data_IF_750922616110
#
_entry.id   IF_750922616110
#
_cell.length_a   1.000
_cell.length_b   1.000
_cell.length_c   1.000
_cell.angle_alpha   90.00
_cell.angle_beta   90.00
_cell.angle_gamma   90.00
#
_symmetry.space_group_name_H-M   'P 1'
#
loop_
_entity.id
_entity.type
_entity.pdbx_description
1 polymer ?
#
# COMPACT_ATOMS: atom_id res chain seq x y z
N UNK A 1 38.89 -2.57 -23.75
CA UNK A 1 37.54 -3.29 -23.60
C UNK A 1 37.44 -3.25 -22.07
N UNK A 2 38.43 -3.60 -21.30
CA UNK A 2 37.88 -4.00 -19.91
C UNK A 2 38.46 -2.53 -19.41
N UNK A 3 38.56 -1.43 -19.66
CA UNK A 3 38.63 -0.03 -18.73
C UNK A 3 37.52 0.31 -19.37
N UNK A 4 36.26 0.31 -20.44
CA UNK A 4 35.68 0.60 -20.98
C UNK A 4 34.20 0.21 -19.76
N UNK A 5 34.64 -1.51 -19.66
CA UNK A 5 33.65 -1.92 -18.46
C UNK A 5 33.94 -1.95 -16.87
N UNK A 6 35.85 -1.50 -16.61
CA UNK A 6 35.44 -1.29 -15.86
C UNK A 6 34.58 0.66 -15.00
N UNK A 7 34.94 1.19 -16.26
CA UNK A 7 34.29 2.21 -15.63
C UNK A 7 32.82 2.54 -16.09
N UNK A 8 31.79 1.21 -16.44
CA UNK A 8 30.78 1.21 -16.64
C UNK A 8 30.28 0.78 -15.34
N UNK A 9 30.49 -0.29 -15.09
CA UNK A 9 30.19 -1.30 -13.67
C UNK A 9 30.81 -0.03 -12.48
N UNK A 10 31.72 1.04 -12.45
CA UNK A 10 32.32 1.94 -11.32
C UNK A 10 30.89 2.83 -11.30
N UNK A 11 30.45 2.96 -12.34
CA UNK A 11 29.21 4.18 -12.71
C UNK A 11 28.04 3.65 -11.91
N UNK A 12 27.56 2.31 -12.33
CA UNK A 12 26.55 1.70 -11.50
C UNK A 12 26.49 1.68 -10.75
N UNK A 13 28.04 0.64 -10.23
CA UNK A 13 27.92 0.86 -8.70
C UNK A 13 27.75 2.17 -7.34
N UNK A 14 28.29 3.49 -8.41
CA UNK A 14 27.88 4.71 -7.38
C UNK A 14 26.32 5.12 -7.47
N UNK A 15 26.26 4.66 -8.50
CA UNK A 15 24.28 5.19 -8.68
C UNK A 15 23.67 4.43 -7.87
N UNK A 16 24.19 3.21 -7.64
CA UNK A 16 23.16 2.29 -7.00
C UNK A 16 23.39 1.76 -5.63
N UNK A 17 24.61 2.65 -4.76
CA UNK A 17 24.91 2.86 -3.27
C UNK A 17 25.00 4.35 -3.34
N UNK A 18 24.42 4.89 -3.78
CA UNK A 18 23.17 5.96 -3.21
C UNK A 18 22.58 6.33 -2.52
N UNK A 19 22.88 6.75 -1.30
CA UNK A 19 21.62 6.94 -0.04
C UNK A 19 20.80 8.06 -0.39
N UNK A 20 19.72 7.04 -0.03
CA UNK A 20 18.19 7.73 -0.78
C UNK A 20 17.45 8.35 0.36
N UNK A 21 17.52 7.21 1.14
CA UNK A 21 16.75 7.88 2.90
C UNK A 21 17.42 7.28 3.72
N UNK A 22 17.00 7.77 5.08
CA UNK A 22 17.26 6.68 6.46
C UNK A 22 16.25 7.18 7.57
N UNK A 23 16.09 5.67 7.83
CA UNK A 23 15.18 5.13 8.32
C UNK A 23 15.98 5.18 10.16
N UNK A 24 14.85 5.39 11.40
CA UNK A 24 15.62 5.18 12.66
C UNK A 24 15.79 3.94 12.95
N UNK A 25 15.31 2.97 12.25
CA UNK A 25 15.65 1.71 12.72
C UNK A 25 15.72 0.84 11.57
N UNK A 26 15.61 -0.66 10.96
CA UNK A 26 15.38 -0.95 10.26
C UNK A 26 13.57 -1.68 10.87
N UNK A 27 12.91 -1.10 9.39
CA UNK A 27 11.66 -2.16 9.35
C UNK A 27 11.49 -3.10 8.63
N UNK A 28 10.27 -3.98 8.83
CA UNK A 28 9.93 -5.62 8.38
C UNK A 28 8.69 -5.49 7.44
N UNK A 29 9.06 -6.38 7.10
CA UNK A 29 7.58 -6.57 5.96
C UNK A 29 7.88 -8.59 5.79
N UNK A 30 7.82 -9.15 6.83
CA UNK A 30 8.30 -10.80 7.28
C UNK A 30 6.80 -11.57 6.22
N UNK A 31 5.63 -10.90 6.35
CA UNK A 31 4.63 -11.51 5.64
C UNK A 31 3.54 -10.73 4.93
N UNK A 32 3.07 -11.05 4.04
CA UNK A 32 2.02 -10.53 2.96
C UNK A 32 0.95 -10.25 3.25
N UNK A 33 0.65 -11.40 4.23
CA UNK A 33 -1.08 -11.76 4.65
C UNK A 33 -1.35 -10.86 5.89
N UNK A 34 -0.39 -9.97 6.47
CA UNK A 34 -0.95 -9.13 7.52
C UNK A 34 -0.12 -7.71 7.51
N UNK A 35 -0.82 -6.64 8.50
CA UNK A 35 0.11 -5.65 8.47
C UNK A 35 1.75 -5.72 8.71
N UNK A 36 2.12 -4.65 8.09
CA UNK A 36 3.56 -4.61 8.51
C UNK A 36 4.16 -3.15 8.43
N UNK A 37 5.60 -3.00 8.84
CA UNK A 37 6.26 -1.87 9.06
C UNK A 37 6.03 -0.77 7.74
N UNK A 38 6.65 -1.60 6.51
CA UNK A 38 7.09 -1.06 5.33
C UNK A 38 5.67 -1.06 4.69
N UNK A 39 4.62 -1.74 5.07
CA UNK A 39 3.58 -1.48 4.49
C UNK A 39 2.79 0.10 4.92
N UNK A 40 2.76 -0.09 6.12
CA UNK A 40 2.43 1.15 7.04
C UNK A 40 3.06 2.40 6.14
N UNK A 41 4.18 2.31 6.64
CA UNK A 41 5.34 3.03 5.67
C UNK A 41 4.68 3.65 4.43
N UNK A 42 4.89 2.55 3.40
CA UNK A 42 4.71 2.94 2.14
C UNK A 42 3.03 3.48 1.94
N UNK A 43 2.18 3.09 2.11
CA UNK A 43 0.84 3.59 2.33
C UNK A 43 0.51 5.04 2.62
N UNK A 44 1.59 5.11 4.19
CA UNK A 44 1.44 6.49 4.71
C UNK A 44 2.28 7.44 3.48
N UNK A 45 3.04 7.29 3.08
CA UNK A 45 3.69 8.08 2.12
C UNK A 45 3.11 8.62 0.96
N UNK A 46 2.63 7.43 0.25
CA UNK A 46 1.78 7.23 -0.98
C UNK A 46 0.47 8.12 -0.71
N UNK A 47 0.12 8.41 0.63
CA UNK A 47 -1.35 8.99 0.81
C UNK A 47 -1.05 10.36 0.51
N UNK A 48 -0.09 10.19 1.40
CA UNK A 48 0.46 11.74 1.68
C UNK A 48 1.12 12.82 0.72
N UNK A 49 1.77 12.11 -0.03
CA UNK A 49 2.59 12.69 -1.19
C UNK A 49 1.54 13.18 -2.49
N UNK A 50 0.40 12.38 -2.57
CA UNK A 50 -0.65 12.15 -3.60
C UNK A 50 -1.99 13.31 -3.59
N UNK A 51 -1.68 13.14 -1.71
CA UNK A 51 -3.17 14.11 -1.57
C UNK A 51 -4.44 13.55 -1.59
N UNK A 52 -4.14 12.37 -1.21
CA UNK A 52 -5.92 11.06 -1.59
C UNK A 52 -6.23 10.87 -0.61
N UNK A 53 -7.39 10.22 -0.13
CA UNK A 53 -7.89 9.96 1.38
C UNK A 53 -7.06 8.34 1.97
N UNK A 54 -6.81 7.59 0.81
CA UNK A 54 -6.76 6.32 0.93
C UNK A 54 -5.91 6.08 0.13
N UNK A 55 -4.58 5.08 0.19
CA UNK A 55 -4.09 4.80 -0.90
C UNK A 55 -3.49 2.96 -0.39
N UNK A 56 -4.19 2.05 -1.30
CA UNK A 56 -4.08 0.97 -0.91
C UNK A 56 -2.76 0.26 -2.05
N UNK A 57 -2.12 -0.21 -1.01
CA UNK A 57 -0.75 -0.95 -1.67
C UNK A 57 -0.74 -2.36 -1.29
N UNK A 58 -0.42 -2.73 -2.55
CA UNK A 58 -0.61 -4.27 -2.88
C UNK A 58 0.57 -4.96 -1.87
N UNK A 59 0.55 -5.90 -1.26
CA UNK A 59 1.48 -6.07 0.03
C UNK A 59 3.11 -7.04 -1.10
N UNK A 60 2.37 -7.75 -2.08
CA UNK A 60 3.49 -8.37 -3.17
C UNK A 60 4.02 -7.15 -4.18
N UNK A 61 3.56 -5.89 -3.78
CA UNK A 61 4.66 -4.95 -4.33
C UNK A 61 6.12 -4.60 -3.63
N UNK A 62 5.91 -5.04 -2.07
CA UNK A 62 7.07 -5.06 -1.28
C UNK A 62 7.79 -5.83 -1.34
N UNK A 63 9.08 -6.12 -1.98
CA UNK A 63 9.72 -7.52 -2.26
C UNK A 63 10.81 -7.25 -1.01
N UNK A 64 11.40 -6.27 -0.74
CA UNK A 64 12.01 -6.34 0.87
C UNK A 64 11.33 -6.75 2.49
N UNK A 65 11.95 -7.90 2.77
CA UNK A 65 11.72 -8.56 3.87
C UNK A 65 12.11 -7.38 5.06
N UNK A 66 13.38 -5.93 4.79
CA UNK A 66 13.60 -5.58 5.77
C UNK A 66 14.21 -4.65 4.89
N UNK A 67 14.09 -2.88 5.41
CA UNK A 67 14.77 -2.27 4.49
C UNK A 67 15.27 -1.14 6.42
N UNK A 68 16.42 -0.61 5.49
CA UNK A 68 16.82 0.58 6.65
C UNK A 68 18.14 -0.24 7.36
N UNK A 69 18.61 0.50 8.64
CA UNK A 69 18.10 2.33 8.92
C UNK A 69 19.05 3.12 7.92
N UNK A 70 20.22 2.50 6.86
CA UNK A 70 20.65 3.47 5.89
C UNK A 70 19.80 2.74 4.59
N UNK A 71 19.01 3.30 3.38
CA UNK A 71 18.39 2.88 2.24
C UNK A 71 19.05 3.56 1.26
N UNK A 72 19.56 2.53 0.79
CA UNK A 72 20.74 3.29 -0.91
C UNK A 72 19.05 3.22 -2.18
N UNK A 73 19.83 3.80 -3.10
CA UNK A 73 19.10 3.22 -4.10
C UNK A 73 19.01 1.79 -4.92
N UNK A 74 19.89 1.37 -4.89
CA UNK A 74 19.73 -0.15 -5.16
C UNK A 74 18.82 -0.85 -4.07
N UNK A 75 18.67 -0.27 -2.76
CA UNK A 75 17.40 -1.06 -1.67
C UNK A 75 16.57 -0.71 -1.95
N UNK A 76 16.30 0.38 -2.92
CA UNK A 76 14.79 0.93 -3.00
C UNK A 76 14.38 0.37 -3.68
N UNK A 77 14.99 -0.04 -5.20
CA UNK A 77 14.77 -0.55 -6.29
C UNK A 77 14.46 -2.61 -5.94
N UNK A 78 15.52 -2.93 -5.32
CA UNK A 78 15.11 -4.50 -5.12
C UNK A 78 14.04 -4.44 -4.55
N UNK A 79 13.59 -3.16 -3.10
CA UNK A 79 12.32 -3.52 -2.08
C UNK A 79 11.40 -3.07 -2.88
N UNK A 80 11.17 -2.48 -3.42
CA UNK A 80 10.11 -1.80 -3.98
C UNK A 80 10.41 -1.83 -5.47
N UNK A 81 10.11 -2.71 -6.62
CA UNK A 81 10.84 -2.90 -7.99
C UNK A 81 9.70 -2.88 -9.27
N UNK A 82 8.47 -2.39 -8.88
CA UNK A 82 7.56 -2.41 -9.66
C UNK A 82 7.34 -0.13 -9.95
N UNK A 83 7.89 -0.46 -10.72
CA UNK A 83 7.65 1.58 -10.97
C UNK A 83 6.74 1.50 -12.00
N UNK A 84 5.88 1.29 -11.55
CA UNK A 84 4.26 2.30 -12.81
C UNK A 84 3.80 3.18 -11.82
N UNK A 85 3.48 3.99 -12.43
CA UNK A 85 2.00 4.65 -12.24
C UNK A 85 1.02 4.64 -10.72
N UNK A 86 0.19 5.48 -10.42
CA UNK A 86 -1.11 5.37 -9.52
C UNK A 86 -1.79 5.88 -10.12
N UNK A 87 -3.17 5.30 -10.21
CA UNK A 87 -4.49 5.70 -10.46
C UNK A 87 -5.00 6.16 -8.90
N UNK A 88 -5.77 7.38 -9.60
CA UNK A 88 -7.03 7.82 -8.64
C UNK A 88 -8.35 7.74 -8.76
N UNK A 89 -9.36 7.20 -8.08
CA UNK A 89 -10.81 7.62 -8.47
C UNK A 89 -11.45 7.50 -6.84
N UNK A 90 -12.93 7.65 -7.37
CA UNK A 90 -13.72 8.13 -6.46
C UNK A 90 -14.93 6.87 -6.00
N UNK A 91 -14.97 6.71 -4.72
CA UNK A 91 -16.13 6.25 -4.24
C UNK A 91 -16.78 6.01 -3.16
N UNK A 92 -17.72 5.91 -3.18
CA UNK A 92 -18.79 6.30 -1.70
C UNK A 92 -18.14 5.52 -0.96
N UNK A 93 -18.65 5.77 0.77
CA UNK A 93 -18.62 4.89 2.16
C UNK A 93 -18.76 3.20 1.56
N UNK A 94 -20.28 2.95 0.79
CA UNK A 94 -20.32 1.78 0.79
C UNK A 94 -19.78 1.36 -0.22
N UNK A 95 -19.43 2.13 -1.00
CA UNK A 95 -18.03 0.90 -2.01
C UNK A 95 -17.10 0.78 -1.96
N UNK A 96 -16.66 1.79 -0.89
CA UNK A 96 -15.32 1.46 -0.11
C UNK A 96 -15.56 0.38 0.85
N UNK A 97 -16.19 0.04 1.43
CA UNK A 97 -17.12 -0.96 2.67
C UNK A 97 -16.75 -2.34 1.25
N UNK A 98 -17.50 -2.58 0.57
CA UNK A 98 -17.83 -3.77 -0.11
C UNK A 98 -16.39 -3.63 -0.92
N UNK A 99 -15.68 -2.71 -1.32
CA UNK A 99 -14.24 -3.32 -1.92
C UNK A 99 -13.14 -3.64 -0.48
N UNK A 100 -13.02 -3.19 0.16
CA UNK A 100 -12.57 -3.84 1.12
C UNK A 100 -13.09 -5.14 2.14
N UNK A 101 -14.35 -5.31 2.25
CA UNK A 101 -14.49 -6.40 2.24
C UNK A 101 -14.40 -7.60 1.30
N UNK A 102 -14.43 -7.36 -0.03
CA UNK A 102 -14.07 -8.48 -0.64
C UNK A 102 -12.52 -8.69 -1.07
N UNK A 103 -11.82 -7.49 -0.56
CA UNK A 103 -10.22 -7.84 -0.78
C UNK A 103 -10.14 -8.84 0.52
N UNK A 104 -10.48 -8.57 1.65
CA UNK A 104 -10.25 -9.57 2.89
C UNK A 104 -10.83 -11.08 2.81
N UNK A 105 -11.38 -11.52 1.43
CA UNK A 105 -11.92 -12.45 1.23
C UNK A 105 -10.66 -13.80 1.40
N UNK A 106 -11.31 -14.75 1.43
CA UNK A 106 -10.33 -16.18 2.01
C UNK A 106 -9.24 -16.38 1.51
N UNK A 107 -9.06 -16.44 0.05
CA UNK A 107 -8.55 -16.10 -1.29
C UNK A 107 -7.08 -15.27 -1.32
N UNK A 108 -7.39 -13.94 0.08
CA UNK A 108 -6.34 -13.17 0.38
C UNK A 108 -5.10 -14.05 1.43
N UNK A 109 -5.75 -14.96 1.89
CA UNK A 109 -4.88 -15.26 2.96
C UNK A 109 -4.35 -16.62 2.58
N UNK A 110 -4.61 -16.96 1.47
CA UNK A 110 -4.27 -18.47 0.80
C UNK A 110 -3.08 -18.12 -0.49
N UNK A 111 -2.87 -16.83 -0.35
CA UNK A 111 -2.05 -16.36 -2.13
C UNK A 111 -2.17 -16.36 -2.93
N UNK A 112 -3.45 -16.68 -3.29
CA UNK A 112 -4.20 -16.75 -4.78
C UNK A 112 -5.05 -15.78 -4.82
N UNK A 113 -5.25 -14.28 -4.24
CA UNK A 113 -4.82 -12.88 -4.53
C UNK A 113 -4.35 -12.21 -3.79
N UNK A 114 -4.02 -11.06 -4.10
CA UNK A 114 -3.33 -9.71 -3.60
C UNK A 114 -4.19 -9.17 -2.00
N UNK A 115 -3.17 -9.04 -0.96
CA UNK A 115 -3.08 -8.75 0.20
C UNK A 115 -2.96 -7.63 -0.28
N UNK A 116 -3.54 -6.64 0.53
CA UNK A 116 -3.16 -5.02 0.67
C UNK A 116 -3.11 -4.58 1.93
N UNK A 117 -1.84 -3.62 2.13
CA UNK A 117 -1.48 -2.43 3.30
C UNK A 117 -2.21 -1.05 3.06
N UNK A 118 -2.83 -0.99 4.17
CA UNK A 118 -3.69 0.37 4.27
C UNK A 118 -2.78 1.71 5.25
N UNK A 119 -3.52 2.53 5.13
CA UNK A 119 -2.92 4.34 5.54
C UNK A 119 -2.88 4.15 6.53
N UNK A 120 -2.75 5.38 7.34
CA UNK A 120 -3.12 5.25 9.24
C UNK A 120 -4.09 5.98 9.04
N UNK A 121 -4.84 6.29 8.06
CA UNK A 121 -6.38 7.16 7.83
C UNK A 121 -7.40 5.74 8.03
N UNK A 122 -6.81 4.43 7.90
CA UNK A 122 -8.34 3.42 7.93
C UNK A 122 -7.63 2.57 8.94
N UNK A 123 -8.55 2.45 9.68
CA UNK A 123 -8.60 1.20 10.67
C UNK A 123 -9.77 0.38 10.87
N UNK A 124 -9.80 -1.33 10.57
CA UNK A 124 -10.49 -1.91 10.75
C UNK A 124 -10.65 -3.20 11.43
N UNK A 125 -11.84 -3.60 11.74
CA UNK A 125 -11.19 -5.21 12.53
C UNK A 125 -12.08 -6.41 11.60
N UNK A 126 -11.80 -7.13 10.87
CA UNK A 126 -12.12 -8.28 10.22
C UNK A 126 -12.42 -9.12 11.10
N UNK A 127 -13.77 -9.71 11.36
CA UNK A 127 -13.86 -11.53 11.25
C UNK A 127 -14.32 -12.50 10.32
N UNK A 128 -13.15 -13.01 10.17
CA UNK A 128 -13.34 -14.04 9.22
C UNK A 128 -14.60 -15.02 9.47
N UNK A 129 -14.96 -15.10 10.82
CA UNK A 129 -15.77 -16.51 11.20
C UNK A 129 -17.10 -15.45 10.61
N UNK A 130 -17.45 -14.56 10.98
CA UNK A 130 -18.60 -13.80 10.40
C UNK A 130 -18.82 -13.39 9.17
N UNK A 131 -17.72 -13.33 8.32
CA UNK A 131 -17.27 -12.85 6.96
C UNK A 131 -17.46 -11.39 6.94
N UNK A 132 -17.42 -10.46 8.13
CA UNK A 132 -17.86 -9.13 8.22
C UNK A 132 -16.75 -8.20 9.12
N UNK A 133 -16.67 -6.99 8.99
CA UNK A 133 -16.46 -6.15 9.86
C UNK A 133 -16.93 -6.04 11.63
N UNK A 134 -16.16 -6.05 12.16
CA UNK A 134 -16.48 -5.56 13.30
C UNK A 134 -16.60 -4.39 13.92
N UNK A 135 -15.27 -3.66 13.06
CA UNK A 135 -15.57 -1.93 12.83
C UNK A 135 -14.65 -1.64 11.53
N UNK A 136 -14.87 -0.27 11.11
CA UNK A 136 -14.26 -0.02 10.20
C UNK A 136 -14.14 1.72 10.06
N UNK A 137 -13.31 2.36 10.04
CA UNK A 137 -13.28 3.56 10.56
C UNK A 137 -12.14 4.24 9.32
N UNK A 138 -12.49 5.85 9.19
CA UNK A 138 -11.53 6.33 8.77
C UNK A 138 -11.83 7.91 9.55
N UNK A 139 -10.09 8.37 9.99
CA UNK A 139 -9.78 9.31 10.66
C UNK A 139 -10.66 9.25 12.06
N UNK A 140 -10.68 7.67 12.46
CA UNK A 140 -11.51 7.48 13.82
C UNK A 140 -12.79 7.49 13.85
N UNK A 141 -13.28 7.63 12.32
CA UNK A 141 -14.60 7.74 12.47
C UNK A 141 -15.48 6.99 11.73
N UNK A 142 -16.49 6.19 12.25
CA UNK A 142 -17.34 4.95 11.81
C UNK A 142 -18.01 5.63 10.43
N UNK A 143 -17.45 4.10 9.57
CA UNK A 143 -18.23 4.28 8.24
C UNK A 143 -19.29 3.42 7.89
N UNK A 144 -20.51 4.42 7.82
CA UNK A 144 -22.07 3.88 7.65
C UNK A 144 -23.05 4.05 9.05
N UNK A 145 -22.03 4.99 9.94
CA UNK A 145 -22.61 5.31 11.23
C UNK A 145 -22.43 6.71 11.33
N UNK A 146 -21.06 7.69 11.49
CA UNK A 146 -20.68 8.97 11.51
C UNK A 146 -20.61 9.45 10.18
N UNK A 147 -19.74 8.45 9.34
CA UNK A 147 -19.28 8.58 7.76
C UNK A 147 -20.48 8.65 7.28
N UNK A 148 -21.33 9.42 6.26
CA UNK A 148 -22.46 8.71 5.38
C UNK A 148 -22.16 7.63 4.67
N UNK A 149 -22.85 6.63 3.93
CA UNK A 149 -22.13 5.59 3.03
C UNK A 149 -22.38 6.10 1.56
N UNK A 150 -22.51 7.48 1.90
CA UNK A 150 -23.29 8.53 0.60
C UNK A 150 -21.48 9.05 0.50
N UNK A 151 -20.97 9.33 1.61
CA UNK A 151 -19.90 10.14 1.54
C UNK A 151 -18.75 9.53 0.44
N UNK A 152 -17.93 10.99 -0.11
CA UNK A 152 -16.75 10.18 -1.31
C UNK A 152 -15.26 10.51 -0.53
N UNK A 153 -14.93 9.38 -1.11
CA UNK A 153 -13.05 8.64 -0.63
C UNK A 153 -12.41 9.12 -2.25
N UNK A 154 -11.31 9.61 -2.27
CA UNK A 154 -10.57 9.46 -3.03
C UNK A 154 -9.59 8.34 -2.84
N UNK A 155 -9.23 7.17 -3.77
CA UNK A 155 -8.93 5.94 -3.86
C UNK A 155 -7.68 5.55 -4.44
N UNK A 156 -6.58 5.72 -4.33
CA UNK A 156 -5.14 5.17 -5.22
C UNK A 156 -5.03 3.70 -5.11
N UNK A 157 -4.43 3.13 -6.39
CA UNK A 157 -3.70 2.05 -7.14
C UNK A 157 -2.67 2.54 -7.47
N UNK A 158 -2.00 1.71 -7.58
CA UNK A 158 -0.64 1.26 -8.89
C UNK A 158 -1.80 0.74 -9.72
N UNK A 159 -0.81 1.48 -10.69
CA UNK A 159 -1.44 1.14 -12.36
C UNK A 159 -1.74 -0.81 -12.87
N UNK A 160 -0.87 -1.63 -12.13
CA UNK A 160 -1.35 -2.95 -12.32
C UNK A 160 -2.67 -3.54 -11.84
N UNK A 161 -3.07 -2.95 -10.18
CA UNK A 161 -4.22 -3.24 -9.62
C UNK A 161 -4.96 -2.67 -9.89
N UNK A 162 -4.97 -1.14 -10.77
CA UNK A 162 -6.09 -0.31 -10.99
C UNK A 162 -6.49 -1.38 -12.47
N UNK A 163 -5.42 -1.62 -13.34
CA UNK A 163 -6.01 -2.42 -14.62
C UNK A 163 -6.91 -3.74 -14.22
N UNK A 164 -6.85 -4.32 -13.12
CA UNK A 164 -7.13 -5.33 -12.79
C UNK A 164 -8.23 -4.69 -11.29
N UNK A 165 -8.68 -4.26 -11.25
CA UNK A 165 -9.54 -3.54 -10.08
C UNK A 165 -10.65 -4.71 -9.95
N UNK A 166 -11.76 -4.96 -11.04
CA UNK A 166 -12.50 -5.84 -10.95
C UNK A 166 -12.00 -7.46 -10.28
N UNK A 167 -11.17 -7.64 -10.41
CA UNK A 167 -11.04 -9.38 -10.03
C UNK A 167 -10.51 -8.83 -8.28
N UNK A 168 -9.62 -7.85 -8.06
CA UNK A 168 -9.50 -7.59 -6.56
C UNK A 168 -9.90 -6.83 -5.80
N UNK A 169 -11.35 -6.08 -6.16
CA UNK A 169 -11.98 -5.50 -5.05
C UNK A 169 -13.52 -5.67 -6.04
N UNK A 170 -13.90 -5.90 -6.97
CA UNK A 170 -15.19 -6.69 -6.97
C UNK A 170 -16.09 -4.78 -7.42
N UNK A 171 -15.39 -4.01 -8.48
CA UNK A 171 -15.91 -3.21 -8.86
C UNK A 171 -15.35 -2.73 -10.08
N UNK A 172 -16.31 -2.34 -10.96
CA UNK A 172 -15.79 -2.25 -12.15
C UNK A 172 -15.41 -0.21 -12.58
N UNK A 173 -14.94 -0.17 -13.89
CA UNK A 173 -13.96 0.49 -14.20
C UNK A 173 -15.60 1.60 -15.05
N UNK A 174 -16.80 1.31 -14.92
CA UNK A 174 -17.98 1.73 -15.17
C UNK A 174 -18.52 2.59 -14.00
N UNK A 175 -18.56 1.26 -13.56
CA UNK A 175 -19.25 1.83 -11.74
C UNK A 175 -18.24 3.46 -11.36
N UNK A 176 -17.06 3.29 -11.06
CA UNK A 176 -16.16 4.18 -11.25
C UNK A 176 -16.45 5.72 -12.04
N UNK A 177 -16.53 5.25 -13.08
CA UNK A 177 -17.16 6.62 -13.95
C UNK A 177 -18.04 7.34 -13.70
N UNK A 178 -18.78 6.36 -13.20
CA UNK A 178 -20.42 7.00 -12.92
C UNK A 178 -19.97 8.04 -11.49
N UNK A 179 -19.36 8.02 -11.05
CA UNK A 179 -18.70 9.06 -9.59
C UNK A 179 -17.72 9.93 -10.56
N UNK A 180 -16.96 9.42 -10.62
CA UNK A 180 -15.67 10.46 -11.65
C UNK A 180 -14.54 9.78 -12.48
N UNK A 181 -14.36 10.07 -13.76
CA UNK A 181 -13.82 9.22 -14.15
C UNK A 181 -12.40 9.18 -13.82
N UNK A 182 -11.89 7.90 -13.44
CA UNK A 182 -10.67 7.43 -12.82
C UNK A 182 -9.53 8.12 -13.52
N UNK A 183 -8.82 8.51 -12.64
CA UNK A 183 -7.27 9.91 -13.86
C UNK A 183 -5.74 8.78 -13.13
N UNK A 184 -4.77 9.58 -13.93
CA UNK A 184 -2.96 9.21 -13.03
C UNK A 184 -3.38 10.45 -12.50
N UNK A 185 -2.70 9.49 -10.91
CA UNK A 185 -2.08 10.80 -9.56
C UNK A 185 -0.68 10.98 -10.12
N UNK A 186 -0.14 9.93 -10.54
CA UNK A 186 1.69 9.98 -10.74
C UNK A 186 2.20 9.15 -11.55
N UNK A 187 3.00 8.97 -12.27
CA UNK A 187 3.81 7.53 -13.38
C UNK A 187 4.80 6.52 -12.96
N UNK A 188 5.03 7.22 -11.71
CA UNK A 188 6.45 6.76 -10.99
C UNK A 188 6.04 6.81 -9.51
N UNK A 189 6.39 5.11 -9.06
CA UNK A 189 6.13 4.86 -7.79
C UNK A 189 7.09 5.20 -7.27
N UNK A 190 8.64 5.04 -7.88
CA UNK A 190 9.90 5.29 -7.08
C UNK A 190 10.32 6.69 -6.77
N UNK A 191 9.76 7.32 -8.08
CA UNK A 191 10.08 8.69 -7.69
C UNK A 191 9.51 9.54 -6.59
N UNK A 192 8.07 9.10 -6.54
CA UNK A 192 7.27 9.19 -5.24
C UNK A 192 8.33 8.75 -4.06
N UNK A 193 8.91 7.61 -3.88
CA UNK A 193 9.59 7.45 -2.52
C UNK A 193 10.57 8.09 -2.52
N UNK A 194 11.24 8.27 -3.79
CA UNK A 194 12.40 9.05 -3.80
C UNK A 194 12.41 9.87 -2.84
N UNK A 195 11.12 11.11 -3.96
CA UNK A 195 10.99 12.59 -3.41
C UNK A 195 10.41 12.54 -1.80
N UNK A 196 9.87 11.33 -1.33
CA UNK A 196 9.47 11.57 0.27
C UNK A 196 10.69 10.99 0.99
N UNK A 197 11.19 10.42 0.94
CA UNK A 197 12.98 9.93 1.47
C UNK A 197 13.79 11.40 1.37
N UNK A 198 13.87 11.73 0.52
CA UNK A 198 14.59 13.59 0.52
C UNK A 198 14.22 14.50 1.17
N UNK A 199 12.96 14.29 1.47
CA UNK A 199 12.29 15.43 2.33
C UNK A 199 12.43 15.24 3.55
N UNK A 200 12.09 13.64 4.06
CA UNK A 200 12.08 13.58 5.54
C UNK A 200 14.12 13.02 5.76
N UNK A 201 14.31 13.92 7.21
CA UNK A 201 15.91 13.36 7.29
C UNK A 201 15.58 11.80 8.08
N UNK A 202 14.18 11.72 8.65
CA UNK A 202 14.64 9.98 9.59
C UNK A 202 13.10 9.56 9.51
N UNK A 203 12.90 8.41 8.68
CA UNK A 203 11.39 8.24 8.68
C UNK A 203 11.64 6.84 9.72
N UNK A 204 10.29 6.51 10.63
CA UNK A 204 9.67 5.23 11.20
C UNK A 204 8.39 4.50 11.02
N UNK A 205 8.17 3.93 10.73
CA UNK A 205 6.95 3.21 10.77
C UNK A 205 6.72 1.92 11.84
N UNK A 206 5.52 1.34 12.53
CA UNK A 206 5.29 0.37 13.21
C UNK A 206 3.71 -0.12 12.74
N UNK A 207 3.94 -1.32 12.92
CA UNK A 207 2.67 -2.46 13.13
C UNK A 207 1.36 -1.79 14.35
N UNK A 208 0.57 -0.95 13.66
CA UNK A 208 0.24 0.35 14.67
C UNK A 208 -1.77 -0.43 15.12
N UNK A 209 -1.70 -1.26 14.62
CA UNK A 209 -3.25 -2.27 14.18
C UNK A 209 -4.22 -1.54 13.54
N UNK A 210 -3.75 -1.24 12.65
CA UNK A 210 -4.58 -0.26 11.02
C UNK A 210 -5.68 -1.56 11.07
N UNK A 211 -5.14 -2.32 10.31
CA UNK A 211 -5.78 -3.60 9.90
C UNK A 211 -5.68 -5.31 11.20
N UNK A 212 -6.75 -5.43 12.04
CA UNK A 212 -6.82 -6.63 13.01
C UNK A 212 -7.62 -7.44 12.34
N UNK A 213 -7.40 -8.59 11.86
CA UNK A 213 -7.92 -10.06 11.39
C UNK A 213 -8.31 -10.92 12.37
N UNK A 214 -9.20 -11.26 12.86
CA UNK A 214 -9.76 -12.61 13.64
C UNK A 214 -9.58 -13.69 12.78
N UNK A 215 -9.40 -14.90 13.07
CA UNK A 215 -9.04 -16.15 12.33
C UNK A 215 -10.25 -16.97 12.24
N UNK A 216 -10.32 -17.72 11.20
CA UNK A 216 -11.51 -18.26 10.97
C UNK A 216 -12.18 -19.37 11.55
N UNK A 217 -10.93 -19.67 12.58
CA UNK A 217 -11.36 -21.17 13.88
C UNK A 217 -10.88 -20.23 15.04
N UNK A 218 -11.34 -20.80 15.74
CA UNK A 218 -10.62 -20.38 17.31
C UNK A 218 -9.46 -20.86 17.31
N UNK A 219 -8.13 -20.48 17.64
CA UNK A 219 -7.39 -21.12 17.66
C UNK A 219 -7.30 -21.79 19.41
N UNK A 220 -7.52 -23.14 19.35
CA UNK A 220 -7.39 -24.02 20.58
C UNK A 220 -6.15 -24.40 21.33
N UNK A 221 -5.62 -23.16 21.76
CA UNK A 221 -4.56 -22.89 22.56
C UNK A 221 -4.25 -24.11 23.82
#
# INVERSE_FOLDING_TARGET
>A
MEEVLHHFISRVDEKYSHIVGRFRRELTHPERTQETELGNLFADIFTRSLGIDIMLIGSGSIRAQRLGPIVTYGDLIEGFPYDDGVFMFKVTGQQLRQMLHYMLREEAYTGHTEFYQLPSTLRLRYDRRKGDFDYFTYCGKEVGKEIGDDALFTVGLQNYHFKNIESFFNISYDTLCKLQKPRSAATSCQDILMEYFREHEMLDAAVDGRMTILPSTAQTG
#
